data_IF_078747463519
#
_entry.id   IF_078747463519
#
_cell.length_a   1.000
_cell.length_b   1.000
_cell.length_c   1.000
_cell.angle_alpha   90.00
_cell.angle_beta   90.00
_cell.angle_gamma   90.00
#
_symmetry.space_group_name_H-M   'P 1'
#
loop_
_entity.id
_entity.type
_entity.pdbx_description
1 polymer ?
#
# COMPACT_ATOMS: atom_id res chain seq x y z
N UNK A 1 -1.14 17.59 -9.61
CA UNK A 1 -2.57 17.53 -10.78
C UNK A 1 -3.19 17.01 -10.61
N UNK A 2 -4.30 17.43 -10.24
CA UNK A 2 -5.71 16.12 -10.23
C UNK A 2 -5.27 15.38 -11.30
N UNK A 3 -5.75 14.07 -10.98
CA UNK A 3 -5.39 12.97 -12.15
C UNK A 3 -6.85 12.80 -12.67
N UNK A 4 -7.25 13.19 -14.43
CA UNK A 4 -7.78 12.86 -14.78
C UNK A 4 -8.82 11.41 -15.05
N UNK A 5 -8.67 10.14 -13.76
CA UNK A 5 -9.37 9.19 -13.89
C UNK A 5 -10.52 9.35 -13.26
N UNK A 6 -11.10 10.41 -13.24
CA UNK A 6 -12.51 10.35 -11.89
C UNK A 6 -14.30 9.55 -13.09
N UNK A 7 -13.65 8.91 -14.03
CA UNK A 7 -15.05 9.31 -15.04
C UNK A 7 -15.47 7.45 -14.67
N UNK A 8 -14.97 6.55 -14.09
CA UNK A 8 -15.79 5.34 -13.87
C UNK A 8 -15.35 4.71 -12.39
N UNK A 9 -15.72 5.85 -11.46
CA UNK A 9 -16.26 4.72 -10.15
C UNK A 9 -17.58 4.33 -9.79
N UNK A 10 -16.84 2.50 -10.20
CA UNK A 10 -17.55 1.83 -9.73
C UNK A 10 -18.19 1.69 -8.60
N UNK A 11 -19.51 1.74 -7.56
CA UNK A 11 -19.76 1.29 -6.45
C UNK A 11 -20.26 -0.29 -6.23
N UNK A 12 -19.17 -0.77 -5.39
CA UNK A 12 -19.61 -1.87 -4.49
C UNK A 12 -20.09 -1.78 -3.42
N UNK A 13 -21.32 -2.63 -3.76
CA UNK A 13 -22.30 -2.74 -2.07
C UNK A 13 -22.19 -4.13 -1.48
N UNK A 14 -21.74 -4.91 -1.80
CA UNK A 14 -21.63 -6.83 -1.07
C UNK A 14 -20.47 -6.91 -1.37
N UNK A 15 -19.88 -8.08 -0.89
CA UNK A 15 -19.14 -9.02 -1.36
C UNK A 15 -19.03 -9.78 -2.33
N UNK A 16 -20.30 -10.22 -2.54
CA UNK A 16 -20.43 -10.81 -4.19
C UNK A 16 -19.85 -9.99 -5.34
N UNK A 17 -20.29 -9.02 -5.51
CA UNK A 17 -20.12 -7.97 -6.46
C UNK A 17 -18.69 -7.77 -6.43
N UNK A 18 -17.95 -7.59 -5.41
CA UNK A 18 -16.40 -7.35 -5.38
C UNK A 18 -15.73 -8.70 -6.36
N UNK A 19 -16.31 -9.75 -5.50
CA UNK A 19 -15.65 -11.22 -6.56
C UNK A 19 -16.30 -11.54 -7.74
N UNK A 20 -17.19 -10.74 -7.99
CA UNK A 20 -17.64 -10.90 -9.70
C UNK A 20 -16.84 -10.40 -10.24
N UNK A 21 -16.44 -8.61 -10.24
CA UNK A 21 -15.66 -7.77 -10.77
C UNK A 21 -13.89 -8.68 -10.88
N UNK A 22 -13.51 -9.02 -9.35
CA UNK A 22 -12.06 -9.69 -9.69
C UNK A 22 -12.17 -10.87 -10.84
N UNK A 23 -13.41 -11.71 -10.75
CA UNK A 23 -13.06 -12.69 -11.59
C UNK A 23 -13.63 -11.91 -13.20
N UNK A 24 -14.28 -11.20 -13.80
CA UNK A 24 -14.73 -10.39 -15.07
C UNK A 24 -13.61 -9.92 -15.54
N UNK A 25 -13.01 -9.11 -14.33
CA UNK A 25 -11.50 -8.36 -15.19
C UNK A 25 -10.27 -9.36 -14.73
N UNK A 26 -10.55 -10.65 -14.32
CA UNK A 26 -8.93 -11.73 -14.46
C UNK A 26 -9.63 -12.00 -15.95
N UNK A 27 -10.95 -12.87 -16.43
CA UNK A 27 -11.42 -13.01 -17.33
C UNK A 27 -11.08 -12.75 -18.67
N UNK A 28 -11.06 -10.97 -18.98
CA UNK A 28 -11.31 -10.06 -19.76
C UNK A 28 -9.77 -9.91 -20.58
N UNK A 29 -8.60 -9.84 -19.25
CA UNK A 29 -7.75 -9.24 -19.58
C UNK A 29 -6.36 -10.25 -19.25
N UNK A 30 -5.81 -10.37 -20.35
CA UNK A 30 -4.54 -11.34 -20.30
C UNK A 30 -3.63 -11.32 -19.03
N UNK A 31 -3.80 -9.82 -18.42
CA UNK A 31 -2.69 -8.96 -17.48
C UNK A 31 -3.61 -9.20 -15.85
N UNK A 32 -2.66 -9.68 -15.06
CA UNK A 32 -2.90 -10.04 -13.86
C UNK A 32 -3.05 -8.58 -12.34
N UNK A 33 -4.68 -8.57 -12.19
CA UNK A 33 -4.78 -7.74 -11.33
C UNK A 33 -4.15 -7.19 -9.92
N UNK A 34 -3.89 -6.35 -9.58
CA UNK A 34 -3.16 -5.70 -8.20
C UNK A 34 -4.47 -5.09 -7.69
N UNK A 35 -4.97 -5.19 -6.42
CA UNK A 35 -5.70 -4.59 -5.31
C UNK A 35 -5.04 -3.87 -4.52
N UNK A 36 -5.81 -2.59 -3.81
CA UNK A 36 -5.11 -2.28 -2.70
C UNK A 36 -6.69 -1.79 -1.64
N UNK A 37 -6.50 -1.87 -0.46
CA UNK A 37 -7.74 -1.39 0.54
C UNK A 37 -7.29 -0.26 1.10
N UNK A 38 -8.26 0.57 0.91
CA UNK A 38 -8.53 1.74 1.67
C UNK A 38 -9.36 2.49 2.60
N UNK A 39 -9.84 2.28 3.34
CA UNK A 39 -10.90 3.39 4.13
C UNK A 39 -11.44 4.08 3.60
N UNK A 40 -10.83 5.15 2.84
CA UNK A 40 -11.55 6.04 2.50
C UNK A 40 -11.12 6.43 1.22
N UNK A 41 -12.04 6.16 -0.04
CA UNK A 41 -11.83 6.64 -1.10
C UNK A 41 -11.29 7.48 -1.59
N UNK A 42 -11.58 8.87 -0.90
CA UNK A 42 -10.66 10.10 -0.73
C UNK A 42 -9.10 10.30 -0.55
N UNK A 43 -8.54 9.43 0.22
CA UNK A 43 -7.21 9.03 0.43
C UNK A 43 -6.05 8.69 -1.09
N UNK A 44 -5.55 10.00 -1.04
CA UNK A 44 -4.36 9.85 -1.85
C UNK A 44 -3.16 8.78 -1.78
N UNK A 45 -3.15 8.52 -2.73
CA UNK A 45 -2.26 6.96 -2.80
C UNK A 45 -0.81 7.58 -3.03
N UNK A 46 -0.35 8.02 -1.76
CA UNK A 46 0.46 8.71 -0.96
C UNK A 46 1.34 7.84 -0.07
N UNK A 47 2.42 7.14 -0.71
CA UNK A 47 3.50 6.63 0.44
C UNK A 47 3.72 6.79 1.77
N UNK A 48 3.71 6.59 2.73
CA UNK A 48 4.04 7.21 4.25
C UNK A 48 5.11 7.67 4.25
N UNK A 49 6.36 7.80 3.47
CA UNK A 49 7.44 8.81 3.25
C UNK A 49 7.32 9.95 3.05
N UNK A 50 6.29 10.17 2.40
CA UNK A 50 5.58 11.39 1.36
C UNK A 50 4.88 11.93 2.05
N UNK A 51 3.88 11.78 2.90
CA UNK A 51 3.11 11.59 4.03
C UNK A 51 4.14 13.11 5.03
N UNK A 52 4.01 14.41 5.13
CA UNK A 52 4.70 15.29 5.58
C UNK A 52 4.65 15.07 7.52
N UNK A 53 5.34 15.60 8.19
CA UNK A 53 4.78 14.99 9.40
C UNK A 53 5.46 16.88 10.25
N UNK A 54 4.57 17.96 10.66
CA UNK A 54 4.92 18.89 11.07
C UNK A 54 5.67 19.90 9.99
N UNK A 55 4.92 19.30 8.87
CA UNK A 55 5.70 20.21 7.77
C UNK A 55 6.75 19.91 6.84
N UNK A 56 7.68 18.74 7.86
CA UNK A 56 8.75 18.27 6.97
C UNK A 56 8.73 16.83 6.68
N UNK A 57 9.21 16.58 5.68
CA UNK A 57 9.33 15.24 4.83
C UNK A 57 10.43 14.82 5.17
N UNK A 58 10.92 13.08 5.96
CA UNK A 58 11.91 12.22 6.29
C UNK A 58 12.64 11.78 4.78
N UNK A 59 14.00 12.42 5.05
CA UNK A 59 15.31 11.53 4.28
C UNK A 59 14.89 9.58 4.43
N UNK A 60 14.14 9.14 3.35
CA UNK A 60 14.62 7.56 3.73
C UNK A 60 15.49 7.05 4.05
N UNK A 61 16.77 7.37 3.19
CA UNK A 61 18.15 6.87 3.41
C UNK A 61 19.20 6.81 4.74
N UNK A 62 18.55 8.70 5.19
CA UNK A 62 18.75 8.51 6.66
C UNK A 62 18.02 7.61 7.85
N UNK A 63 16.56 7.26 7.47
CA UNK A 63 16.03 6.60 8.09
C UNK A 63 16.10 5.17 8.00
N UNK A 64 16.77 4.80 7.17
CA UNK A 64 16.90 2.82 6.43
C UNK A 64 18.65 3.12 7.30
N UNK A 65 18.88 3.92 7.47
CA UNK A 65 20.60 3.95 7.49
C UNK A 65 20.45 3.55 9.16
N UNK A 66 19.55 4.28 9.96
CA UNK A 66 19.54 4.63 11.13
C UNK A 66 18.81 3.07 11.49
N UNK A 67 17.79 2.51 10.93
CA UNK A 67 17.15 1.49 11.08
C UNK A 67 17.88 0.11 10.95
N UNK A 68 18.91 0.38 9.65
CA UNK A 68 19.99 -1.33 10.07
C UNK A 68 20.99 -0.58 10.77
N UNK A 69 21.27 0.33 11.35
CA UNK A 69 22.05 0.41 12.98
C UNK A 69 21.16 0.00 14.20
N UNK A 70 20.00 -0.05 13.44
CA UNK A 70 19.50 -0.46 15.46
C UNK A 70 19.09 -1.80 15.32
N UNK A 71 18.93 -2.46 13.85
CA UNK A 71 18.79 -3.84 13.42
C UNK A 71 19.79 -4.22 12.08
N UNK A 72 20.83 -4.61 12.79
CA UNK A 72 22.00 -5.32 11.78
C UNK A 72 21.74 -6.09 11.21
N UNK A 73 20.97 -7.29 11.77
CA UNK A 73 20.46 -8.21 11.30
C UNK A 73 19.69 -8.21 9.67
N UNK A 74 18.69 -7.32 9.72
CA UNK A 74 17.91 -6.88 8.51
C UNK A 74 18.49 -6.77 7.22
N UNK A 75 20.40 -5.92 7.01
CA UNK A 75 21.06 -5.98 6.12
C UNK A 75 21.59 -7.56 5.64
N UNK A 76 22.16 -7.96 6.67
CA UNK A 76 22.43 -9.46 6.32
C UNK A 76 21.38 -10.34 5.90
N UNK A 77 20.09 -10.23 6.04
CA UNK A 77 19.21 -11.13 5.70
C UNK A 77 18.52 -10.90 4.55
N UNK A 78 18.66 -9.64 4.36
CA UNK A 78 17.81 -8.75 3.38
C UNK A 78 18.71 -8.02 1.99
N UNK A 79 18.90 -8.70 1.21
CA UNK A 79 20.63 -8.32 0.43
C UNK A 79 19.62 -7.45 -0.55
N UNK A 80 18.61 -7.52 -1.08
CA UNK A 80 17.60 -6.20 -1.96
C UNK A 80 17.27 -5.21 -1.30
N UNK A 81 17.25 -4.55 -1.98
CA UNK A 81 16.54 -3.16 -1.19
C UNK A 81 15.07 -2.96 -0.85
N UNK A 82 14.55 -3.63 -1.93
CA UNK A 82 12.77 -3.91 -1.64
C UNK A 82 12.67 -4.83 -0.37
N UNK A 83 12.88 -5.72 -0.70
CA UNK A 83 13.25 -6.56 0.47
C UNK A 83 13.50 -5.93 2.18
N UNK A 84 14.55 -5.05 2.33
CA UNK A 84 14.81 -4.52 3.57
C UNK A 84 13.76 -3.18 3.78
N UNK A 85 13.42 -2.81 2.21
CA UNK A 85 12.34 -1.82 2.48
C UNK A 85 11.03 -2.27 3.38
N UNK A 86 10.78 -3.45 2.61
CA UNK A 86 9.51 -4.18 3.20
C UNK A 86 9.64 -4.67 4.34
N UNK A 87 10.77 -4.90 4.80
CA UNK A 87 10.80 -5.57 6.37
C UNK A 87 10.79 -4.47 7.28
N UNK A 88 11.27 -3.39 6.82
CA UNK A 88 11.51 -1.87 7.38
C UNK A 88 10.31 -1.34 7.66
N UNK A 89 9.56 -1.41 6.51
CA UNK A 89 8.06 -1.19 6.81
C UNK A 89 7.18 -1.95 7.77
N UNK A 90 7.58 -3.25 7.62
CA UNK A 90 7.09 -3.82 8.49
C UNK A 90 7.21 -3.16 10.09
N UNK A 91 8.61 -2.54 10.51
CA UNK A 91 8.37 -2.28 11.73
C UNK A 91 7.93 -0.79 12.16
N UNK A 92 6.90 -0.30 11.12
CA UNK A 92 6.89 0.95 10.89
C UNK A 92 7.74 2.29 10.60
N UNK A 93 8.41 2.04 10.11
CA UNK A 93 9.46 2.68 8.93
C UNK A 93 8.72 3.49 7.80
N UNK A 94 8.29 4.81 7.55
CA UNK A 94 7.92 5.16 6.33
C UNK A 94 8.77 5.32 5.68
N UNK A 95 8.40 4.70 4.70
CA UNK A 95 8.92 4.32 3.45
C UNK A 95 7.90 4.68 2.26
N UNK A 96 8.80 4.50 1.04
CA UNK A 96 8.15 5.05 -0.33
C UNK A 96 7.23 3.48 -0.65
N UNK A 97 7.04 2.51 -0.27
CA UNK A 97 6.53 1.24 -0.91
C UNK A 97 4.87 1.55 -0.47
N UNK A 98 3.95 1.26 -1.34
CA UNK A 98 2.33 1.37 -1.18
C UNK A 98 2.42 -0.58 -0.88
N UNK A 99 1.94 -0.93 -0.03
CA UNK A 99 0.87 -2.40 -0.08
C UNK A 99 -0.15 -2.63 -1.68
N UNK A 100 0.32 -3.42 -1.99
CA UNK A 100 -0.76 -4.26 -3.18
C UNK A 100 -1.11 -5.45 -2.83
N UNK A 101 -1.79 -5.68 -3.56
CA UNK A 101 -2.47 -7.81 -2.87
C UNK A 101 -3.08 -8.03 -4.27
N UNK A 102 -2.56 -9.14 -4.76
CA UNK A 102 -3.31 -9.90 -5.92
C UNK A 102 -4.98 -10.44 -5.26
N UNK A 103 -5.27 -10.65 -4.26
CA UNK A 103 -5.92 -11.23 -3.89
C UNK A 103 -7.32 -9.62 -3.42
N UNK A 104 -8.29 -9.79 -3.89
CA UNK A 104 -9.45 -8.72 -3.93
C UNK A 104 -10.07 -8.53 -2.52
N UNK A 105 -10.31 -10.24 -1.90
CA UNK A 105 -10.51 -10.17 -0.61
C UNK A 105 -9.91 -9.63 0.75
N UNK A 106 -8.55 -9.87 0.42
CA UNK A 106 -7.90 -8.78 1.44
C UNK A 106 -7.65 -7.69 0.94
N UNK A 107 -7.56 -6.69 -0.16
CA UNK A 107 -7.99 -5.46 -0.14
C UNK A 107 -9.55 -4.87 0.33
N UNK A 108 -10.58 -6.09 -0.08
CA UNK A 108 -11.74 -5.67 0.66
C UNK A 108 -11.75 -5.45 2.19
N UNK A 109 -11.18 -6.49 2.26
CA UNK A 109 -10.99 -6.27 4.02
C UNK A 109 -10.08 -4.83 4.92
N UNK A 110 -9.27 -4.39 3.89
CA UNK A 110 -8.91 -3.34 4.61
C UNK A 110 -9.34 -2.19 4.39
N UNK A 111 -10.13 -1.82 3.36
CA UNK A 111 -11.13 -1.45 2.55
C UNK A 111 -12.42 -0.84 3.67
N UNK A 112 -12.63 -2.14 4.19
CA UNK A 112 -13.86 -1.89 5.19
C UNK A 112 -13.22 -2.23 7.00
N UNK A 113 -12.31 -2.19 6.90
CA UNK A 113 -11.30 -2.04 8.11
C UNK A 113 -11.45 -0.47 8.90
N UNK A 114 -12.27 0.12 9.55
CA UNK A 114 -12.80 1.28 10.26
C UNK A 114 -11.35 1.18 11.03
N UNK A 115 -10.07 2.08 10.78
CA UNK A 115 -9.54 2.80 11.44
C UNK A 115 -8.91 2.22 12.50
N UNK A 116 -8.46 0.68 12.49
CA UNK A 116 -7.55 -0.08 13.61
C UNK A 116 -6.27 0.44 13.87
N UNK A 117 -5.83 1.26 12.90
CA UNK A 117 -4.52 2.03 13.40
C UNK A 117 -4.32 3.24 12.55
N UNK A 118 -3.90 4.27 13.01
CA UNK A 118 -3.19 5.67 12.20
C UNK A 118 -1.97 4.99 11.53
N UNK A 119 -2.35 5.53 9.95
CA UNK A 119 -1.30 5.14 10.00
C UNK A 119 -0.45 6.49 8.86
#
# INVERSE_FOLDING_TARGET
MPNSDTENQQVISCVADAIKLAKTETSNNSKKWWFRGQSNARHNLVPSLFRPIDGKYYDENMLIDEFVRMHPEARERHTDLLELLTYAQHYGLPTRLLDWTENVLVALYFACSTALLPK
#
